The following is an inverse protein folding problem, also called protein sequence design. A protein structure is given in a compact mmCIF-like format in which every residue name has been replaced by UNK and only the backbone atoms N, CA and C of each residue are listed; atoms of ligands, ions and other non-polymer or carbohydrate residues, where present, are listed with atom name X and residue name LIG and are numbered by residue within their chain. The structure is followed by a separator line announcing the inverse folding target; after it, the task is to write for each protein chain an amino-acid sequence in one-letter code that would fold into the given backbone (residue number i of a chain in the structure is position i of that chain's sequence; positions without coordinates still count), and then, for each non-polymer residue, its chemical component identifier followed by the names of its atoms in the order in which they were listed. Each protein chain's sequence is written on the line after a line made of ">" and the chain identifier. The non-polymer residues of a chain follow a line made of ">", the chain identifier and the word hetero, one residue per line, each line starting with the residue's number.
data_IF_302111400367
#
_entry.id   IF_302111400367
#
_cell.length_a   1.000
_cell.length_b   1.000
_cell.length_c   1.000
_cell.angle_alpha   90.00
_cell.angle_beta   90.00
_cell.angle_gamma   90.00
#
_symmetry.space_group_name_H-M   'P 1'
#
loop_
_entity.id
_entity.type
_entity.pdbx_description
1 polymer ?
#
# COMPACT_ATOMS: atom_id res chain seq x y z
N UNK A 1 2.38 14.79 -30.67
CA UNK A 1 3.24 13.59 -30.99
C UNK A 1 2.51 13.04 -29.50
N UNK A 2 2.04 11.80 -29.75
CA UNK A 2 1.49 11.25 -28.51
C UNK A 2 2.88 10.44 -27.71
N UNK A 3 3.15 11.56 -26.45
CA UNK A 3 4.22 11.53 -25.49
C UNK A 3 3.21 9.76 -25.01
N UNK A 4 3.82 8.87 -25.16
CA UNK A 4 3.53 7.28 -24.56
C UNK A 4 3.20 7.64 -23.20
N UNK A 5 2.33 7.26 -22.37
CA UNK A 5 1.61 6.95 -20.71
C UNK A 5 3.07 7.02 -19.99
N UNK A 6 4.29 5.90 -20.72
CA UNK A 6 5.49 5.34 -20.18
C UNK A 6 6.97 5.69 -20.92
N UNK A 7 6.32 6.85 -21.61
CA UNK A 7 7.36 7.36 -22.25
C UNK A 7 8.51 7.65 -21.66
N UNK A 8 8.48 7.89 -20.00
CA UNK A 8 9.47 8.72 -18.95
C UNK A 8 9.33 7.98 -18.30
N UNK A 9 9.62 6.61 -17.91
CA UNK A 9 9.23 5.77 -16.62
C UNK A 9 10.91 5.77 -16.07
N UNK A 10 11.01 6.15 -15.56
CA UNK A 10 12.56 5.73 -14.11
C UNK A 10 12.55 4.47 -13.66
N UNK A 11 13.61 4.16 -13.51
CA UNK A 11 13.90 2.90 -12.41
C UNK A 11 13.48 3.31 -11.00
N UNK A 12 13.77 4.66 -10.55
CA UNK A 12 13.36 5.00 -9.41
C UNK A 12 11.77 5.13 -9.23
N UNK A 13 11.05 5.19 -10.72
CA UNK A 13 9.16 4.84 -10.37
C UNK A 13 8.69 3.49 -9.90
N UNK A 14 10.01 2.49 -9.64
CA UNK A 14 9.20 0.83 -9.90
C UNK A 14 8.62 1.03 -8.81
N UNK A 15 9.03 1.42 -7.39
CA UNK A 15 8.19 1.28 -6.22
C UNK A 15 6.99 2.42 -5.88
N UNK A 16 6.49 2.70 -6.54
CA UNK A 16 5.77 4.22 -6.79
C UNK A 16 4.77 3.56 -7.56
N UNK A 17 4.78 2.66 -8.55
CA UNK A 17 3.95 1.80 -9.81
C UNK A 17 3.38 0.57 -9.08
N UNK A 18 4.58 -0.48 -7.78
CA UNK A 18 4.18 -1.40 -7.88
C UNK A 18 3.24 -0.99 -6.31
N UNK A 19 3.72 0.22 -6.05
CA UNK A 19 2.48 0.74 -4.65
C UNK A 19 1.57 0.66 -4.84
N UNK A 20 1.40 1.77 -5.92
CA UNK A 20 0.28 2.06 -6.72
C UNK A 20 -0.88 1.12 -7.04
N UNK A 21 -0.29 0.03 -7.74
CA UNK A 21 -1.12 -0.82 -8.11
C UNK A 21 -1.41 -2.19 -7.22
N UNK A 22 -0.24 -2.82 -6.56
CA UNK A 22 -1.02 -3.65 -5.53
C UNK A 22 -1.98 -3.06 -4.46
N UNK A 23 -1.87 -1.57 -4.07
CA UNK A 23 -2.95 -1.00 -3.45
C UNK A 23 -4.10 -1.43 -4.08
N UNK A 24 -3.99 -0.65 -5.41
CA UNK A 24 -5.69 -0.22 -6.05
C UNK A 24 -5.86 -1.94 -6.17
N UNK A 25 -5.33 -3.12 -6.70
CA UNK A 25 -5.79 -3.84 -6.76
C UNK A 25 -5.95 -4.67 -5.75
N UNK A 26 -4.87 -4.64 -4.52
CA UNK A 26 -5.18 -5.95 -3.40
C UNK A 26 -5.90 -5.16 -2.64
N UNK A 27 -6.35 -3.76 -2.77
CA UNK A 27 -7.31 -3.07 -1.88
C UNK A 27 -8.57 -3.41 -1.93
N UNK A 28 -8.92 -3.78 -3.16
CA UNK A 28 -10.47 -4.43 -3.86
C UNK A 28 -10.82 -5.88 -3.56
N UNK A 29 -9.52 -6.21 -3.10
CA UNK A 29 -9.70 -7.95 -2.82
C UNK A 29 -10.77 -8.53 -1.99
N UNK A 30 -10.82 -7.87 -1.02
CA UNK A 30 -11.87 -7.89 0.43
C UNK A 30 -13.07 -7.83 -0.44
N UNK A 31 -13.65 -6.90 -1.16
CA UNK A 31 -14.85 -6.81 -1.78
C UNK A 31 -15.63 -7.74 -2.24
N UNK A 32 -14.12 -9.22 -2.91
CA UNK A 32 -14.86 -10.41 -3.44
C UNK A 32 -14.73 -11.90 -2.89
N UNK A 33 -13.23 -11.43 -1.72
CA UNK A 33 -13.06 -12.38 -1.25
C UNK A 33 -12.09 -11.92 -0.25
N UNK A 34 -13.03 -11.58 1.14
CA UNK A 34 -12.90 -10.69 2.23
C UNK A 34 -11.45 -12.04 3.10
N UNK A 35 -11.97 -13.06 3.17
CA UNK A 35 -11.68 -14.21 3.99
C UNK A 35 -10.30 -14.64 3.66
N UNK A 36 -9.71 -14.59 2.20
CA UNK A 36 -8.36 -14.60 0.90
C UNK A 36 -7.58 -13.38 1.80
N UNK A 37 -8.35 -12.02 1.48
CA UNK A 37 -7.53 -11.27 1.77
C UNK A 37 -6.93 -10.79 2.84
N UNK A 38 -7.53 -11.57 4.44
CA UNK A 38 -7.46 -11.18 5.61
C UNK A 38 -6.93 -12.56 5.51
N UNK A 39 -6.53 -13.46 5.39
CA UNK A 39 -5.06 -14.54 5.37
C UNK A 39 -4.13 -13.96 4.81
N UNK A 40 -3.78 -13.37 3.38
CA UNK A 40 -2.94 -12.61 2.80
C UNK A 40 -2.41 -11.57 3.56
N UNK A 41 -3.27 -10.90 4.46
CA UNK A 41 -3.00 -9.83 5.11
C UNK A 41 -1.86 -10.58 6.48
N UNK A 42 -2.02 -11.68 7.17
CA UNK A 42 -1.43 -12.23 7.34
C UNK A 42 -2.36 -12.39 9.09
N UNK A 43 -3.56 -12.56 8.90
CA UNK A 43 -4.84 -12.34 10.10
C UNK A 43 -4.56 -13.93 10.52
N UNK A 44 -4.96 -13.97 11.96
CA UNK A 44 -5.33 -15.70 12.26
C UNK A 44 -6.84 -15.90 11.72
N UNK A 45 -6.78 -17.04 11.80
CA UNK A 45 -7.86 -18.04 11.59
C UNK A 45 -8.92 -17.66 12.34
N UNK A 46 -9.04 -17.82 13.50
CA UNK A 46 -10.19 -16.81 14.47
C UNK A 46 -10.69 -15.92 14.13
N UNK A 47 -10.09 -14.96 13.51
CA UNK A 47 -10.18 -13.46 13.10
C UNK A 47 -10.52 -13.32 11.64
N UNK A 48 -10.22 -14.06 10.55
CA UNK A 48 -10.81 -14.49 9.32
C UNK A 48 -11.96 -15.24 9.19
N UNK A 49 -12.32 -15.78 9.95
CA UNK A 49 -13.83 -16.46 10.04
C UNK A 49 -14.97 -15.60 10.73
N UNK A 50 -14.72 -14.26 11.42
CA UNK A 50 -15.78 -13.30 11.68
C UNK A 50 -16.15 -12.80 10.57
N UNK A 51 -17.22 -12.82 9.93
CA UNK A 51 -18.43 -11.77 9.27
C UNK A 51 -17.99 -10.68 9.86
N UNK A 52 -18.39 -10.09 10.61
CA UNK A 52 -18.11 -8.65 10.90
C UNK A 52 -16.87 -8.39 11.08
N UNK A 53 -15.70 -8.88 10.94
CA UNK A 53 -14.43 -8.48 10.75
C UNK A 53 -14.00 -8.13 9.44
N UNK A 54 -14.49 -9.60 8.44
CA UNK A 54 -14.50 -9.30 7.11
C UNK A 54 -15.29 -8.07 6.53
N UNK A 55 -16.50 -7.26 7.07
CA UNK A 55 -16.97 -6.20 6.90
C UNK A 55 -16.22 -5.13 6.98
N UNK A 56 -15.40 -5.60 8.05
CA UNK A 56 -14.83 -4.08 8.78
C UNK A 56 -13.32 -3.92 7.61
N UNK A 57 -12.95 -4.90 7.34
CA UNK A 57 -11.60 -5.14 6.60
C UNK A 57 -11.95 -4.76 5.19
N UNK A 58 -13.45 -5.07 4.75
CA UNK A 58 -13.74 -4.73 3.19
C UNK A 58 -13.58 -3.29 3.14
N UNK A 59 -14.00 -2.96 4.15
CA UNK A 59 -14.59 -0.81 4.36
C UNK A 59 -12.61 -0.44 4.93
N UNK A 60 -12.20 -1.16 4.98
CA UNK A 60 -10.22 -0.82 5.28
C UNK A 60 -9.72 -0.98 3.92
N UNK A 61 -10.35 -1.97 3.24
CA UNK A 61 -9.42 -2.42 1.66
C UNK A 61 -9.91 -1.21 0.89
N UNK A 62 -11.36 -0.91 0.88
CA UNK A 62 -11.23 0.07 -0.24
C UNK A 62 -10.28 1.88 0.05
N UNK A 63 -10.78 2.04 1.06
CA UNK A 63 -9.53 3.13 1.75
C UNK A 63 -7.92 2.67 1.03
N UNK A 64 -7.85 1.49 1.20
CA UNK A 64 -6.10 1.08 0.79
C UNK A 64 -6.67 1.60 -0.80
N UNK A 65 -7.77 0.57 -1.71
CA UNK A 65 -7.58 1.28 -2.73
C UNK A 65 -7.54 2.89 -3.39
N UNK A 66 -8.64 3.30 -2.45
CA UNK A 66 -8.73 4.80 -3.29
C UNK A 66 -7.26 5.16 -2.70
N UNK A 67 -6.45 5.40 -1.92
CA UNK A 67 -4.38 5.62 -1.54
C UNK A 67 -4.15 5.07 -2.75
N UNK A 68 -4.22 4.04 -3.32
CA UNK A 68 -3.86 3.17 -4.88
C UNK A 68 -3.75 3.93 -5.68
N UNK A 69 -5.05 4.37 -6.20
CA UNK A 69 -5.87 5.40 -7.07
C UNK A 69 -5.05 6.98 -7.02
N UNK A 70 -4.69 7.15 -5.58
CA UNK A 70 -4.59 8.59 -5.56
C UNK A 70 -3.19 8.62 -6.33
N UNK A 71 -2.06 7.64 -5.62
CA UNK A 71 -0.71 7.00 -6.40
C UNK A 71 -1.10 7.45 -7.81
N UNK A 72 -1.22 6.85 -8.44
CA UNK A 72 -1.79 6.04 -9.52
C UNK A 72 -1.94 8.28 -10.24
N UNK A 73 -2.51 8.38 -9.81
CA UNK A 73 -3.18 9.83 -10.19
C UNK A 73 -2.38 11.04 -10.22
N UNK A 74 -1.25 10.82 -9.18
CA UNK A 74 -0.39 11.85 -8.81
C UNK A 74 0.85 11.41 -9.73
N UNK A 75 0.83 10.05 -10.28
CA UNK A 75 1.52 9.42 -10.71
C UNK A 75 1.64 10.04 -12.46
N UNK A 76 0.69 9.69 -12.83
CA UNK A 76 0.37 10.00 -13.87
C UNK A 76 0.28 11.93 -14.27
N UNK A 77 0.06 12.52 -13.47
CA UNK A 77 0.40 14.05 -14.07
C UNK A 77 1.71 14.32 -13.67
N UNK A 78 2.51 13.80 -13.68
CA UNK A 78 4.35 13.91 -12.86
C UNK A 78 4.12 14.84 -11.82
N UNK A 79 3.19 14.73 -11.09
CA UNK A 79 3.34 15.16 -9.61
C UNK A 79 4.19 14.25 -8.98
N UNK A 80 5.69 14.09 -9.08
CA UNK A 80 5.80 13.01 -8.44
C UNK A 80 6.68 13.34 -6.95
N UNK A 81 6.51 14.38 -6.21
CA UNK A 81 6.50 14.76 -5.09
C UNK A 81 5.82 14.64 -4.06
N UNK A 82 4.13 14.87 -4.81
CA UNK A 82 3.25 14.51 -3.64
C UNK A 82 2.92 12.91 -3.95
N UNK A 83 3.62 11.61 -5.03
CA UNK A 83 3.80 10.61 -4.78
C UNK A 83 4.62 10.00 -3.74
N UNK A 84 5.56 10.73 -3.80
CA UNK A 84 6.59 10.01 -2.24
C UNK A 84 5.93 10.65 -0.87
N UNK A 85 5.11 12.15 -1.22
CA UNK A 85 4.53 12.44 0.14
C UNK A 85 3.40 11.48 0.57
N UNK A 86 2.43 10.89 -0.32
CA UNK A 86 1.76 9.36 0.10
C UNK A 86 2.68 8.12 0.38
N UNK A 87 3.40 8.44 -0.38
CA UNK A 87 4.72 7.26 -0.08
C UNK A 87 5.24 6.98 1.67
N UNK A 88 5.45 8.04 1.85
CA UNK A 88 6.15 8.83 3.40
C UNK A 88 5.14 8.44 4.33
N UNK A 89 4.29 8.65 4.02
CA UNK A 89 2.62 8.08 5.31
C UNK A 89 2.40 6.98 5.62
N UNK A 90 2.93 5.97 4.51
CA UNK A 90 2.84 4.60 4.50
C UNK A 90 3.87 4.00 6.39
N UNK A 91 5.10 5.10 6.72
CA UNK A 91 5.67 4.85 7.81
C UNK A 91 4.18 4.61 8.95
N UNK A 92 3.24 5.48 9.05
CA UNK A 92 2.26 5.25 10.00
C UNK A 92 1.41 4.22 9.98
N UNK A 93 1.05 4.57 8.97
CA UNK A 93 0.39 2.69 8.49
C UNK A 93 0.92 1.40 9.22
N UNK A 94 2.53 1.36 8.49
CA UNK A 94 3.18 0.27 9.00
C UNK A 94 3.62 0.23 10.87
N UNK A 95 3.41 1.52 11.20
CA UNK A 95 3.49 1.59 12.74
C UNK A 95 1.93 0.84 13.49
N UNK A 96 0.94 1.30 12.75
CA UNK A 96 -0.17 0.77 13.04
C UNK A 96 -0.19 -0.79 12.74
N UNK A 97 -0.24 -1.24 12.09
CA UNK A 97 0.14 -2.35 11.80
C UNK A 97 0.82 -3.55 11.82
N UNK A 98 1.84 -2.82 12.84
CA UNK A 98 3.27 -3.02 13.66
C UNK A 98 2.19 -3.46 14.93
N UNK A 99 1.78 -2.80 15.62
CA UNK A 99 0.81 -2.38 16.93
C UNK A 99 -0.35 -3.60 17.09
N UNK A 100 -1.41 -3.81 16.07
CA UNK A 100 -2.56 -4.19 15.57
C UNK A 100 -1.80 -5.54 15.78
N UNK A 101 -0.89 -6.02 14.91
CA UNK A 101 -0.55 -8.35 14.77
C UNK A 101 -0.07 -8.37 15.60
N UNK A 102 0.47 -7.18 16.69
CA UNK A 102 1.15 -8.08 18.05
C UNK A 102 0.12 -8.14 18.83
N UNK A 103 -0.97 -7.17 18.69
CA UNK A 103 -1.87 -7.66 19.20
C UNK A 103 -2.68 -8.74 19.20
N UNK A 104 -2.83 -8.83 17.86
CA UNK A 104 -3.28 -10.27 17.27
C UNK A 104 -2.96 -11.57 17.83
N UNK A 105 -1.94 -11.53 17.84
CA UNK A 105 -0.83 -12.92 18.25
C UNK A 105 -0.15 -13.50 16.96
N UNK A 106 0.21 -12.17 16.13
CA UNK A 106 0.99 -12.57 14.76
C UNK A 106 2.42 -11.64 14.98
N UNK A 107 3.26 -11.88 15.56
CA UNK A 107 4.57 -10.88 15.49
C UNK A 107 5.30 -10.93 14.09
N UNK A 108 5.42 -12.17 14.04
CA UNK A 108 6.01 -12.29 12.64
C UNK A 108 5.66 -11.20 11.24
N UNK A 109 4.48 -11.28 11.46
CA UNK A 109 3.56 -11.01 10.40
C UNK A 109 3.85 -8.94 10.72
N UNK A 110 3.55 -8.78 11.78
CA UNK A 110 3.89 -7.10 12.20
C UNK A 110 5.20 -6.89 11.75
N UNK A 111 6.36 -7.33 12.15
CA UNK A 111 7.34 -7.34 11.79
C UNK A 111 8.04 -7.23 10.45
N UNK A 112 7.19 -7.94 9.55
CA UNK A 112 7.11 -7.79 8.15
C UNK A 112 6.71 -6.93 7.72
N UNK A 113 5.32 -6.70 7.76
CA UNK A 113 4.88 -5.06 7.49
C UNK A 113 5.92 -3.68 8.05
N UNK A 114 6.10 -3.80 9.22
CA UNK A 114 6.36 -3.12 10.02
C UNK A 114 8.29 -2.67 8.78
N UNK A 115 8.67 -3.43 8.87
CA UNK A 115 10.18 -3.38 7.62
C UNK A 115 10.04 -2.84 6.42
N UNK A 116 8.78 -3.24 5.86
CA UNK A 116 8.52 -2.99 4.29
C UNK A 116 7.97 -2.11 5.01
N UNK A 117 6.82 -1.68 5.65
CA UNK A 117 6.54 0.11 5.45
C UNK A 117 7.80 0.94 6.03
N UNK A 118 9.20 0.92 6.51
CA UNK A 118 10.11 1.54 6.48
C UNK A 118 10.66 1.78 5.59
N UNK A 119 10.84 0.65 4.29
CA UNK A 119 12.07 0.50 2.93
C UNK A 119 10.68 1.46 2.55
N UNK A 120 9.60 1.32 2.02
CA UNK A 120 8.61 1.71 0.78
C UNK A 120 8.13 3.26 1.17
N UNK A 121 8.10 3.40 2.68
CA UNK A 121 7.88 4.37 3.66
C UNK A 121 9.19 5.61 3.35
N UNK A 122 10.02 5.17 3.70
CA UNK A 122 11.93 5.98 3.51
C UNK A 122 11.96 6.17 2.23
N UNK A 123 11.65 5.80 1.20
CA UNK A 123 11.53 5.58 -0.18
C UNK A 123 11.15 6.78 -0.30
N UNK A 124 9.61 7.16 -0.15
CA UNK A 124 8.83 8.58 0.02
C UNK A 124 9.54 9.78 0.44
N UNK A 125 9.90 9.11 1.90
CA UNK A 125 10.87 10.22 2.78
C UNK A 125 11.86 11.27 1.96
N UNK A 126 12.40 10.60 1.34
CA UNK A 126 13.94 10.71 0.54
C UNK A 126 13.92 10.79 -0.68
N UNK A 127 12.43 11.45 -1.36
CA UNK A 127 11.69 12.15 -2.42
C UNK A 127 12.45 11.09 -3.36
N UNK A 128 12.59 9.51 -3.82
CA UNK A 128 13.41 9.05 -4.31
C UNK A 128 12.50 8.72 -5.74
N UNK A 129 11.42 9.05 -5.93
CA UNK A 129 10.58 8.90 -7.22
C UNK A 129 10.70 10.29 -7.72
N UNK A 130 10.51 11.42 -6.70
CA UNK A 130 10.88 13.03 -7.73
C UNK A 130 12.11 12.79 -8.53
N UNK A 131 13.16 11.91 -7.78
CA UNK A 131 14.23 12.34 -8.12
C UNK A 131 14.50 12.05 -9.35
N UNK A 132 13.69 10.41 -9.97
CA UNK A 132 13.60 9.64 -10.99
C UNK A 132 13.30 10.94 -12.36
N UNK A 133 12.88 11.83 -12.27
CA UNK A 133 12.38 12.55 -13.01
C UNK A 133 13.38 14.28 -13.43
N UNK A 134 14.61 14.09 -12.30
CA UNK A 134 15.55 15.21 -12.93
C UNK A 134 16.51 14.77 -13.79
#
# INVERSE_FOLDING_TARGET
>A
MASGLFSNVSPWHIPAMFIGTAFTLGGLLPLRAPDRAMREYGLPEGIVRSEPAQLAFGIYGTRVAAYGVALWTFYLRGEYHVVDTLMSLLLLWGASDCWICIKAGVPRTAAWRFVSSIMIGGYGYLGLTAKGSL
#
